data_IF_762970512989
#
_entry.id   IF_762970512989
#
_cell.length_a   1.000
_cell.length_b   1.000
_cell.length_c   1.000
_cell.angle_alpha   90.00
_cell.angle_beta   90.00
_cell.angle_gamma   90.00
#
_symmetry.space_group_name_H-M   'P 1'
#
loop_
_entity.id
_entity.type
_entity.pdbx_description
1 polymer ?
#
# COMPACT_ATOMS: atom_id res chain seq x y z
N UNK A 1 -39.83 -1.44 -15.21
CA UNK A 1 -38.42 -2.00 -15.17
C UNK A 1 -38.06 -2.15 -14.29
N UNK A 2 -37.82 -3.06 -13.01
CA UNK A 2 -37.50 -3.08 -11.57
C UNK A 2 -35.91 -2.17 -11.51
N UNK A 3 -35.52 -1.18 -11.20
CA UNK A 3 -34.56 -0.14 -11.16
C UNK A 3 -33.77 -1.14 -9.40
N UNK A 4 -32.62 -1.86 -9.95
CA UNK A 4 -31.88 -2.64 -8.55
C UNK A 4 -31.66 -1.44 -8.08
N UNK A 5 -31.60 -1.27 -6.97
CA UNK A 5 -31.64 -0.15 -5.53
C UNK A 5 -29.61 -0.86 -5.47
N UNK A 6 -29.33 -2.02 -5.36
CA UNK A 6 -27.93 -2.37 -5.46
C UNK A 6 -27.06 -2.10 -6.31
N UNK A 7 -27.45 -2.16 -7.63
CA UNK A 7 -26.69 -2.30 -8.57
C UNK A 7 -26.91 -0.37 -8.97
N UNK A 8 -26.44 0.54 -8.57
CA UNK A 8 -26.96 2.17 -8.30
C UNK A 8 -25.47 2.30 -8.82
N UNK A 9 -25.01 3.35 -9.92
CA UNK A 9 -24.02 3.64 -10.58
C UNK A 9 -23.23 4.29 -9.16
N UNK A 10 -23.37 4.84 -8.78
CA UNK A 10 -22.63 4.95 -7.07
C UNK A 10 -22.42 3.78 -6.13
N UNK A 11 -22.93 2.94 -6.43
CA UNK A 11 -22.23 1.53 -5.75
C UNK A 11 -21.31 0.87 -6.69
N UNK A 12 -21.84 0.56 -7.76
CA UNK A 12 -20.94 0.42 -9.14
C UNK A 12 -19.09 1.05 -9.04
N UNK A 13 -19.24 2.56 -8.70
CA UNK A 13 -17.89 3.05 -8.94
C UNK A 13 -17.45 2.96 -7.75
N UNK A 14 -17.85 3.14 -6.15
CA UNK A 14 -17.20 2.36 -5.67
C UNK A 14 -16.68 0.81 -5.44
N UNK A 15 -17.40 0.31 -5.84
CA UNK A 15 -16.42 -1.31 -6.66
C UNK A 15 -15.74 -1.21 -6.96
N UNK A 16 -15.56 -0.69 -8.55
CA UNK A 16 -14.93 -0.83 -9.14
C UNK A 16 -13.12 0.56 -8.76
N UNK A 17 -13.61 1.19 -7.91
CA UNK A 17 -12.42 1.83 -7.21
C UNK A 17 -11.88 1.05 -6.16
N UNK A 18 -12.27 0.32 -5.15
CA UNK A 18 -11.90 -0.61 -4.57
C UNK A 18 -11.13 -2.12 -5.12
N UNK A 19 -11.90 -2.47 -6.53
CA UNK A 19 -10.88 -3.44 -6.88
C UNK A 19 -10.10 -3.22 -7.73
N UNK A 20 -9.98 -1.86 -8.55
CA UNK A 20 -8.46 -1.60 -9.12
C UNK A 20 -7.77 -0.98 -7.99
N UNK A 21 -7.58 0.03 -7.31
CA UNK A 21 -7.01 0.81 -6.47
C UNK A 21 -7.21 -0.54 -5.07
N UNK A 22 -7.65 -1.14 -4.72
CA UNK A 22 -7.55 -2.32 -3.95
C UNK A 22 -6.01 -3.11 -4.50
N UNK A 23 -6.09 -3.32 -5.50
CA UNK A 23 -5.32 -4.61 -6.55
C UNK A 23 -3.96 -3.78 -6.59
N UNK A 24 -4.02 -2.67 -6.96
CA UNK A 24 -2.59 -1.64 -7.10
C UNK A 24 -2.25 -1.34 -5.65
N UNK A 25 -2.84 -0.95 -4.82
CA UNK A 25 -2.12 -0.96 -3.90
C UNK A 25 -1.50 -2.20 -2.46
N UNK A 26 -2.25 -3.30 -3.10
CA UNK A 26 -1.95 -4.89 -3.00
C UNK A 26 -0.73 -5.16 -3.41
N UNK A 27 -0.22 -4.75 -4.78
CA UNK A 27 1.14 -4.62 -5.69
C UNK A 27 2.19 -4.05 -4.80
N UNK A 28 1.54 -2.69 -4.96
CA UNK A 28 2.64 -1.90 -4.21
C UNK A 28 3.18 -2.00 -2.96
N UNK A 29 2.09 -2.78 -1.68
CA UNK A 29 2.85 -2.89 -0.71
C UNK A 29 3.57 -4.37 -0.72
N UNK A 30 3.45 -5.40 -1.02
CA UNK A 30 4.33 -6.59 -1.74
C UNK A 30 5.77 -5.77 -2.18
N UNK A 31 5.61 -5.31 -3.19
CA UNK A 31 6.93 -4.96 -3.67
C UNK A 31 7.99 -4.12 -2.45
N UNK A 32 7.04 -3.04 -1.91
CA UNK A 32 7.64 -2.59 -0.82
C UNK A 32 8.09 -3.34 0.28
N UNK A 33 7.57 -4.62 0.69
CA UNK A 33 8.17 -5.31 1.51
C UNK A 33 8.97 -6.19 0.63
N UNK A 34 8.85 -6.41 -0.20
CA UNK A 34 10.36 -7.51 -0.62
C UNK A 34 11.93 -6.61 -0.89
N UNK A 35 11.56 -5.04 -1.10
CA UNK A 35 12.63 -4.15 -1.15
C UNK A 35 12.92 -4.21 0.07
N UNK A 36 12.08 -3.90 1.27
CA UNK A 36 12.86 -3.74 2.67
C UNK A 36 13.51 -5.34 2.86
N UNK A 37 12.96 -6.26 2.51
CA UNK A 37 13.66 -7.60 2.95
C UNK A 37 14.63 -8.14 1.96
N UNK A 38 14.79 -7.46 0.80
CA UNK A 38 15.92 -7.26 0.33
C UNK A 38 17.35 -6.49 0.97
N UNK A 39 16.34 -5.68 1.04
CA UNK A 39 17.37 -4.34 1.51
C UNK A 39 18.13 -4.94 3.39
N UNK A 40 17.37 -5.82 4.27
CA UNK A 40 17.12 -6.70 5.71
C UNK A 40 18.22 -7.60 5.27
N UNK A 41 18.24 -8.66 3.88
CA UNK A 41 19.09 -9.42 3.82
C UNK A 41 20.52 -9.12 2.82
N UNK A 42 21.08 -7.76 2.96
CA UNK A 42 22.14 -7.10 1.87
C UNK A 42 22.83 -5.92 2.61
N UNK A 43 21.57 -4.98 3.63
CA UNK A 43 22.47 -3.93 4.21
C UNK A 43 23.31 -4.00 5.83
N UNK A 44 24.47 -4.28 5.54
CA UNK A 44 25.10 -3.74 6.94
C UNK A 44 24.76 -2.12 6.94
N UNK A 45 23.88 -1.59 6.56
CA UNK A 45 23.44 0.11 7.04
C UNK A 45 23.39 0.28 8.65
N UNK A 46 24.51 0.68 8.95
CA UNK A 46 24.63 1.28 10.17
C UNK A 46 23.38 2.49 10.29
N UNK A 47 22.85 2.32 10.90
CA UNK A 47 21.72 3.04 11.38
C UNK A 47 22.92 3.86 12.69
N UNK A 48 23.01 5.06 12.07
CA UNK A 48 24.00 5.90 13.01
C UNK A 48 22.92 6.86 13.61
N UNK A 49 22.51 6.33 14.42
CA UNK A 49 21.88 6.85 15.50
C UNK A 49 22.32 7.98 16.02
N UNK A 50 21.80 9.59 15.62
CA UNK A 50 22.65 10.56 15.56
C UNK A 50 21.97 10.58 16.61
N UNK A 51 22.90 10.18 18.12
CA UNK A 51 23.44 10.72 19.40
C UNK A 51 24.21 11.78 19.59
N UNK A 52 23.86 12.83 18.36
CA UNK A 52 24.36 13.82 18.89
C UNK A 52 23.34 14.67 19.62
N UNK A 53 23.63 14.87 21.15
CA UNK A 53 24.84 15.34 22.04
C UNK A 53 24.48 16.69 22.34
N UNK A 54 23.27 16.34 23.89
CA UNK A 54 23.63 17.96 24.41
C UNK A 54 24.23 18.85 24.36
N UNK A 55 24.25 19.86 23.92
CA UNK A 55 24.87 21.15 24.55
C UNK A 55 23.87 22.35 23.59
#
# INVERSE_FOLDING_TARGET
>A
MPYSRLLTSRNFAIFSLFSLGGGYFMVKSRTLAEKKRAREAGDYSVTVDRSGGGI
#
